data_IF_432825865912
#
_entry.id   IF_432825865912
#
_cell.length_a   1.000
_cell.length_b   1.000
_cell.length_c   1.000
_cell.angle_alpha   90.00
_cell.angle_beta   90.00
_cell.angle_gamma   90.00
#
_symmetry.space_group_name_H-M   'P 1'
#
loop_
_entity.id
_entity.type
_entity.pdbx_description
1 polymer ?
#
# COMPACT_ATOMS: atom_id res chain seq x y z
N UNK A 1 -8.78 -10.95 -13.90
CA UNK A 1 -7.89 -9.38 -13.60
C UNK A 1 -6.66 -9.48 -13.92
N UNK A 2 -6.02 -8.33 -15.12
CA UNK A 2 -4.57 -8.83 -14.95
C UNK A 2 -4.03 -7.71 -13.78
N UNK A 3 -2.81 -7.57 -13.86
CA UNK A 3 -2.34 -6.72 -12.63
C UNK A 3 -2.56 -5.44 -12.86
N UNK A 4 -2.53 -4.42 -14.00
CA UNK A 4 -2.92 -3.28 -14.88
C UNK A 4 -4.37 -2.81 -14.54
N UNK A 5 -5.21 -3.69 -14.10
CA UNK A 5 -6.74 -3.45 -14.01
C UNK A 5 -7.06 -3.29 -12.44
N UNK A 6 -6.06 -4.15 -11.89
CA UNK A 6 -6.15 -3.77 -10.34
C UNK A 6 -5.85 -2.77 -9.85
N UNK A 7 -4.44 -1.95 -10.89
CA UNK A 7 -4.14 -0.51 -10.67
C UNK A 7 -5.06 0.78 -10.87
N UNK A 8 -5.60 0.19 -12.24
CA UNK A 8 -6.34 1.54 -12.53
C UNK A 8 -7.99 1.20 -11.72
N UNK A 9 -8.29 0.10 -11.07
CA UNK A 9 -9.54 0.03 -10.29
C UNK A 9 -8.69 0.78 -9.09
N UNK A 10 -8.00 0.66 -7.86
CA UNK A 10 -7.57 1.02 -7.26
C UNK A 10 -6.83 2.48 -7.25
N UNK A 11 -6.77 2.93 -8.35
CA UNK A 11 -6.55 4.81 -8.48
C UNK A 11 -8.20 5.18 -8.66
N UNK A 12 -9.17 4.43 -8.84
CA UNK A 12 -10.46 4.88 -8.68
C UNK A 12 -11.10 4.67 -7.38
N UNK A 13 -10.14 4.14 -6.36
CA UNK A 13 -10.46 4.50 -4.93
C UNK A 13 -11.12 2.91 -4.59
N UNK A 14 -10.76 1.85 -5.27
CA UNK A 14 -11.32 0.30 -4.83
C UNK A 14 -10.30 -0.11 -3.62
N UNK A 15 -10.94 -0.34 -2.67
CA UNK A 15 -10.30 -0.80 -1.48
C UNK A 15 -9.95 -2.10 -1.93
N UNK A 16 -11.04 -2.73 -2.34
CA UNK A 16 -10.93 -4.61 -2.58
C UNK A 16 -9.64 -4.67 -3.50
N UNK A 17 -9.23 -3.53 -4.97
CA UNK A 17 -8.34 -3.76 -5.45
C UNK A 17 -6.72 -3.18 -4.78
N UNK A 18 -6.85 -2.22 -3.97
CA UNK A 18 -5.84 -1.89 -3.34
C UNK A 18 -5.47 -3.49 -2.60
N UNK A 19 -6.33 -3.84 -1.74
CA UNK A 19 -5.86 -5.09 -0.68
C UNK A 19 -5.18 -6.36 -1.57
N UNK A 20 -5.65 -6.52 -2.37
CA UNK A 20 -4.91 -7.53 -3.68
C UNK A 20 -3.71 -7.29 -4.07
N UNK A 21 -3.49 -6.21 -4.45
CA UNK A 21 -2.21 -5.20 -4.55
C UNK A 21 -0.60 -5.13 -3.85
N UNK A 22 -1.53 -4.95 -2.12
CA UNK A 22 -0.54 -5.53 -1.00
C UNK A 22 -0.66 -6.43 -1.29
N UNK A 23 -1.11 -7.54 -1.28
CA UNK A 23 -0.71 -9.25 -1.23
C UNK A 23 -0.08 -9.36 -2.57
N UNK A 24 0.31 -9.14 -3.71
CA UNK A 24 1.24 -8.83 -4.87
C UNK A 24 2.61 -8.26 -4.66
N UNK A 25 2.51 -7.41 -3.76
CA UNK A 25 3.66 -6.84 -2.97
C UNK A 25 4.04 -7.77 -1.56
N UNK A 26 3.56 -7.87 -0.73
CA UNK A 26 3.72 -8.86 -0.14
C UNK A 26 4.35 -10.45 -0.31
N UNK A 27 3.52 -10.89 -1.60
CA UNK A 27 4.43 -12.69 -1.87
C UNK A 27 5.22 -12.39 -2.74
N UNK A 28 5.54 -10.72 -3.33
CA UNK A 28 6.34 -10.70 -4.66
C UNK A 28 5.61 -11.21 -5.73
N UNK A 29 6.53 -11.64 -6.71
CA UNK A 29 6.56 -12.67 -8.10
C UNK A 29 7.01 -11.76 -9.34
N UNK A 30 6.56 -11.88 -10.49
CA UNK A 30 7.43 -11.18 -12.20
C UNK A 30 6.22 -10.29 -12.29
N UNK A 31 5.18 -10.04 -11.85
CA UNK A 31 4.12 -8.80 -11.76
C UNK A 31 4.36 -7.59 -10.63
N UNK A 32 4.95 -8.04 -9.97
CA UNK A 32 5.30 -6.78 -8.89
C UNK A 32 5.65 -5.61 -9.36
N UNK A 33 6.94 -5.94 -10.73
CA UNK A 33 7.93 -4.68 -11.22
C UNK A 33 6.79 -3.55 -12.03
N UNK A 34 6.03 -4.71 -12.87
CA UNK A 34 5.55 -3.81 -13.36
C UNK A 34 4.17 -3.15 -12.06
N UNK A 35 3.68 -3.99 -11.74
CA UNK A 35 3.27 -3.01 -10.70
C UNK A 35 3.34 -1.76 -10.06
N UNK A 36 4.52 -2.01 -9.31
CA UNK A 36 5.31 -0.50 -9.41
C UNK A 36 5.55 0.23 -10.11
N UNK A 37 6.07 0.02 -11.38
CA UNK A 37 6.23 1.12 -12.55
C UNK A 37 4.97 1.72 -12.54
N UNK A 38 4.05 1.14 -13.02
CA UNK A 38 2.74 2.16 -12.84
C UNK A 38 2.20 2.55 -11.69
N UNK A 39 2.20 2.21 -10.79
CA UNK A 39 1.76 3.29 -9.18
C UNK A 39 2.92 4.58 -8.93
N UNK A 40 4.55 4.00 -9.49
CA UNK A 40 5.24 5.08 -9.06
C UNK A 40 5.21 6.46 -9.16
N UNK A 41 4.35 6.96 -10.80
CA UNK A 41 4.04 8.13 -10.88
C UNK A 41 3.56 9.09 -9.89
N UNK A 42 2.16 8.33 -9.61
CA UNK A 42 1.73 8.98 -7.94
C UNK A 42 1.93 8.68 -6.93
N UNK A 43 3.12 7.93 -6.59
CA UNK A 43 3.46 8.04 -5.24
C UNK A 43 4.10 9.78 -4.63
N UNK A 44 4.57 9.18 -3.76
CA UNK A 44 5.70 10.59 -3.28
C UNK A 44 4.97 11.90 -2.16
N UNK A 45 3.71 12.23 -2.80
CA UNK A 45 2.80 13.20 -1.77
C UNK A 45 2.32 12.94 -0.85
N UNK A 46 2.36 11.56 0.58
CA UNK A 46 1.60 11.65 1.11
C UNK A 46 3.03 11.72 2.45
N UNK A 47 2.75 12.67 3.56
CA UNK A 47 3.84 12.82 4.73
C UNK A 47 3.52 11.18 5.45
N UNK A 48 5.28 11.24 5.59
CA UNK A 48 5.33 9.24 5.90
C UNK A 48 5.92 9.67 7.45
N UNK A 49 5.28 9.53 8.91
CA UNK A 49 5.11 9.40 9.86
C UNK A 49 6.06 8.11 10.73
N UNK A 50 7.02 7.89 10.96
CA UNK A 50 7.74 6.79 12.03
C UNK A 50 7.20 6.85 13.46
N UNK A 51 6.83 5.87 13.95
CA UNK A 51 6.12 5.36 14.77
C UNK A 51 6.72 4.27 16.01
N UNK A 52 7.37 4.06 16.74
CA UNK A 52 8.01 3.29 17.25
C UNK A 52 8.40 3.29 18.66
N UNK A 53 8.59 2.51 19.61
CA UNK A 53 8.82 2.77 21.40
C UNK A 53 8.39 0.98 21.63
N UNK A 54 8.94 0.78 22.67
CA UNK A 54 8.64 -0.65 23.27
C UNK A 54 7.40 -1.26 23.21
N UNK A 55 7.02 -2.72 23.67
CA UNK A 55 5.76 -3.60 24.24
C UNK A 55 4.74 -2.53 25.35
N UNK A 56 3.78 -1.86 25.46
CA UNK A 56 2.97 -1.25 26.11
C UNK A 56 3.20 0.06 26.35
N UNK A 57 4.08 0.93 25.47
CA UNK A 57 4.69 2.14 25.36
C UNK A 57 3.03 2.89 24.87
N UNK A 58 2.28 2.95 24.96
CA UNK A 58 0.75 3.30 24.69
C UNK A 58 1.18 3.86 23.05
N UNK A 59 1.30 3.30 22.01
CA UNK A 59 1.81 3.67 20.84
C UNK A 59 0.47 3.53 19.95
N UNK A 60 -0.41 2.25 19.89
CA UNK A 60 -1.76 1.79 19.46
C UNK A 60 -2.70 3.45 20.19
N UNK A 61 -2.27 3.51 21.50
CA UNK A 61 -3.64 4.65 21.63
C UNK A 61 -3.40 5.92 21.24
N UNK A 62 -2.17 6.28 21.23
CA UNK A 62 -1.54 7.08 20.33
C UNK A 62 -1.87 7.70 18.67
N UNK A 63 -1.62 6.75 18.39
CA UNK A 63 -2.38 6.26 16.65
C UNK A 63 -3.94 6.45 16.46
N UNK A 64 -4.41 6.08 17.37
CA UNK A 64 -5.95 5.33 16.91
C UNK A 64 -6.96 7.05 17.28
N UNK A 65 -6.12 7.83 17.93
CA UNK A 65 -6.66 8.82 18.67
C UNK A 65 -6.51 9.55 17.81
#
# INVERSE_FOLDING_TARGET
>A
MSAAALVDEMLAGSRRALARLITYADDGGPELADIMNRVHSRTGNAHVIGITGPPGAGKSTLVWA
#
